data_IF_931672803221
#
_entry.id   IF_931672803221
#
_cell.length_a   1.000
_cell.length_b   1.000
_cell.length_c   1.000
_cell.angle_alpha   90.00
_cell.angle_beta   90.00
_cell.angle_gamma   90.00
#
_symmetry.space_group_name_H-M   'P 1'
#
loop_
_entity.id
_entity.type
_entity.pdbx_description
1 polymer ?
#
# COMPACT_ATOMS: atom_id res chain seq x y z
N UNK A 1 -49.96 -41.63 -9.01
CA UNK A 1 -48.52 -41.48 -9.31
C UNK A 1 -48.36 -39.83 -9.32
N UNK A 2 -47.68 -39.57 -8.40
CA UNK A 2 -47.44 -38.37 -8.34
C UNK A 2 -45.68 -37.84 -8.23
N UNK A 3 -45.45 -37.53 -9.15
CA UNK A 3 -43.90 -37.22 -9.45
C UNK A 3 -43.12 -35.86 -8.59
N UNK A 4 -42.48 -35.90 -7.64
CA UNK A 4 -41.67 -35.49 -7.10
C UNK A 4 -40.51 -33.91 -7.61
N UNK A 5 -41.63 -33.34 -7.90
CA UNK A 5 -40.51 -32.25 -8.29
C UNK A 5 -40.21 -31.57 -7.57
N UNK A 6 -38.53 -31.53 -7.62
CA UNK A 6 -37.32 -29.87 -7.43
C UNK A 6 -38.03 -29.00 -6.55
N UNK A 7 -36.66 -29.21 -5.17
CA UNK A 7 -36.73 -28.00 -4.57
C UNK A 7 -35.24 -27.39 -4.26
N UNK A 8 -33.77 -28.14 -5.22
CA UNK A 8 -32.43 -27.76 -5.09
C UNK A 8 -32.00 -26.82 -6.38
N UNK A 9 -33.31 -26.71 -7.32
CA UNK A 9 -32.95 -25.71 -8.33
C UNK A 9 -33.18 -24.66 -8.38
N UNK A 10 -34.02 -23.69 -7.38
CA UNK A 10 -34.56 -21.99 -7.13
C UNK A 10 -33.46 -21.57 -5.51
N UNK A 11 -32.73 -22.25 -5.31
CA UNK A 11 -32.01 -21.63 -4.57
C UNK A 11 -30.46 -21.82 -5.19
N UNK A 12 -30.16 -21.76 -6.08
CA UNK A 12 -29.07 -21.88 -6.97
C UNK A 12 -28.95 -20.53 -7.72
N UNK A 13 -30.51 -20.65 -8.46
CA UNK A 13 -31.07 -19.22 -9.76
C UNK A 13 -30.84 -18.42 -8.92
N UNK A 14 -31.24 -18.05 -7.62
CA UNK A 14 -31.40 -17.18 -6.39
C UNK A 14 -29.95 -16.59 -6.17
N UNK A 15 -28.91 -17.69 -6.01
CA UNK A 15 -27.80 -16.89 -5.56
C UNK A 15 -26.92 -16.49 -7.09
N UNK A 16 -27.05 -16.99 -8.38
CA UNK A 16 -26.26 -16.47 -9.35
C UNK A 16 -26.71 -15.32 -9.85
N UNK A 17 -28.14 -14.83 -9.91
CA UNK A 17 -28.74 -13.54 -10.13
C UNK A 17 -27.93 -12.62 -9.18
N UNK A 18 -28.03 -12.93 -7.69
CA UNK A 18 -27.22 -12.17 -6.73
C UNK A 18 -26.23 -11.49 -7.41
N UNK A 19 -25.25 -12.72 -7.88
CA UNK A 19 -23.87 -12.76 -7.96
C UNK A 19 -23.94 -11.55 -9.00
N UNK A 20 -24.72 -11.61 -10.36
CA UNK A 20 -25.01 -11.13 -11.77
C UNK A 20 -25.19 -9.34 -11.50
N UNK A 21 -26.12 -9.31 -10.32
CA UNK A 21 -26.15 -7.87 -9.92
C UNK A 21 -25.17 -7.19 -9.19
N UNK A 22 -24.42 -7.63 -8.48
CA UNK A 22 -23.62 -7.64 -7.84
C UNK A 22 -22.33 -7.13 -8.82
N UNK A 23 -22.14 -8.00 -9.54
CA UNK A 23 -20.85 -7.81 -10.42
C UNK A 23 -20.96 -6.59 -11.51
N UNK A 24 -22.36 -6.57 -11.87
CA UNK A 24 -23.12 -4.44 -12.65
C UNK A 24 -22.83 -3.96 -11.90
N UNK A 25 -22.87 -3.48 -10.40
CA UNK A 25 -22.51 -2.69 -9.79
C UNK A 25 -21.23 -2.42 -9.01
N UNK A 26 -20.27 -3.47 -9.02
CA UNK A 26 -18.71 -3.06 -8.65
C UNK A 26 -18.26 -2.47 -9.94
N UNK A 27 -17.58 -1.44 -9.62
CA UNK A 27 -16.79 -0.98 -10.67
C UNK A 27 -15.37 -1.58 -10.76
N UNK A 28 -15.23 -2.64 -12.33
CA UNK A 28 -14.43 -2.92 -13.04
C UNK A 28 -13.13 -1.70 -12.31
N UNK A 29 -12.35 -2.03 -11.70
CA UNK A 29 -10.75 -0.84 -11.88
C UNK A 29 -10.61 -1.51 -12.83
N UNK A 30 -11.03 -1.00 -13.74
CA UNK A 30 -9.64 -1.41 -14.98
C UNK A 30 -8.09 -0.86 -14.42
N UNK A 31 -6.93 -1.50 -14.08
CA UNK A 31 -5.99 -0.73 -14.17
C UNK A 31 -5.03 -0.11 -14.24
N UNK A 32 -5.72 0.34 -15.58
CA UNK A 32 -5.67 1.64 -16.93
C UNK A 32 -5.92 2.67 -16.98
N UNK A 33 -7.62 2.70 -16.09
CA UNK A 33 -8.15 3.82 -16.28
C UNK A 33 -7.88 5.01 -14.70
N UNK A 34 -6.92 4.91 -13.76
CA UNK A 34 -6.60 6.03 -12.82
C UNK A 34 -5.61 6.77 -13.43
N UNK A 35 -5.30 6.75 -14.71
CA UNK A 35 -4.29 8.03 -15.44
C UNK A 35 -4.64 8.50 -16.80
N UNK A 36 -5.95 8.34 -17.01
CA UNK A 36 -6.85 8.89 -17.98
C UNK A 36 -7.71 9.87 -17.68
N UNK A 37 -6.96 11.11 -17.15
CA UNK A 37 -7.49 12.44 -17.66
C UNK A 37 -6.59 13.72 -17.10
N UNK A 38 -5.78 14.17 -17.82
CA UNK A 38 -5.39 15.81 -17.51
C UNK A 38 -6.42 16.69 -16.94
N UNK A 39 -6.33 17.29 -16.02
CA UNK A 39 -7.64 18.42 -15.37
C UNK A 39 -7.94 17.85 -14.19
N UNK A 40 -7.38 17.34 -13.22
CA UNK A 40 -7.60 18.01 -11.93
C UNK A 40 -6.27 17.63 -11.22
N UNK A 41 -5.97 18.00 -10.18
CA UNK A 41 -4.95 18.09 -9.48
C UNK A 41 -5.49 17.15 -8.15
N UNK A 42 -5.86 16.06 -7.83
CA UNK A 42 -6.32 15.07 -6.83
C UNK A 42 -5.94 16.20 -5.75
N UNK A 43 -7.18 16.70 -4.97
CA UNK A 43 -7.27 17.24 -3.91
C UNK A 43 -6.63 16.24 -3.11
N UNK A 44 -5.41 16.61 -2.12
CA UNK A 44 -5.31 16.05 -0.91
C UNK A 44 -6.67 15.20 -0.16
N UNK A 45 -6.24 13.79 0.38
CA UNK A 45 -7.23 13.72 1.21
C UNK A 45 -6.91 14.65 2.74
N UNK A 46 -8.14 15.50 3.08
CA UNK A 46 -8.55 16.36 3.76
C UNK A 46 -8.10 15.86 5.01
N UNK A 47 -8.48 14.51 5.81
CA UNK A 47 -8.37 13.77 6.28
C UNK A 47 -6.38 12.94 7.23
N UNK A 48 -5.67 13.64 5.96
CA UNK A 48 -4.37 13.06 6.53
C UNK A 48 -3.38 14.37 6.92
N UNK A 49 -4.12 15.47 7.48
CA UNK A 49 -3.81 16.64 7.97
C UNK A 49 -3.08 16.54 9.41
N UNK A 50 -2.26 16.16 9.74
CA UNK A 50 -1.53 15.93 11.26
C UNK A 50 -0.13 16.68 10.73
N UNK A 51 0.38 17.69 10.16
CA UNK A 51 1.84 18.11 9.70
C UNK A 51 1.96 17.76 8.45
N UNK A 52 2.08 18.03 7.47
CA UNK A 52 2.90 17.81 5.93
C UNK A 52 4.22 18.52 6.63
N UNK A 53 5.45 17.58 6.25
CA UNK A 53 6.46 17.92 6.68
C UNK A 53 6.95 18.10 5.20
N UNK A 54 7.53 19.41 5.77
CA UNK A 54 8.31 19.90 3.67
C UNK A 54 9.56 18.96 3.72
N UNK A 55 9.30 18.53 2.61
CA UNK A 55 10.54 17.80 2.24
C UNK A 55 10.91 18.11 1.03
N UNK A 56 12.59 18.27 1.29
CA UNK A 56 13.30 18.35 0.27
C UNK A 56 13.62 18.04 -1.05
N UNK A 57 13.21 16.46 -0.71
CA UNK A 57 13.61 15.30 -1.62
C UNK A 57 14.58 15.18 -1.91
N UNK A 58 15.83 14.87 -0.62
CA UNK A 58 17.00 14.97 -0.28
C UNK A 58 17.04 13.20 -0.26
N UNK A 59 18.06 12.39 -0.57
CA UNK A 59 18.34 11.24 -0.08
C UNK A 59 18.60 10.87 0.90
N UNK A 60 19.13 11.79 1.70
CA UNK A 60 19.35 11.44 3.04
C UNK A 60 17.95 11.73 3.65
N UNK A 61 16.90 12.42 3.26
CA UNK A 61 15.88 12.56 4.02
C UNK A 61 14.72 10.73 3.60
N UNK A 62 14.64 10.81 2.19
CA UNK A 62 14.64 9.09 2.04
C UNK A 62 14.98 8.03 2.53
N UNK A 63 16.58 8.09 3.13
CA UNK A 63 17.56 7.05 3.63
C UNK A 63 16.97 7.29 5.27
N UNK A 64 17.19 8.45 5.61
CA UNK A 64 16.11 8.53 7.17
C UNK A 64 14.90 7.72 7.53
N UNK A 65 14.24 8.59 6.34
CA UNK A 65 12.56 8.06 6.59
C UNK A 65 12.49 6.74 6.06
N UNK A 66 13.18 5.53 5.49
CA UNK A 66 13.44 4.24 5.28
C UNK A 66 13.70 3.82 6.55
N UNK A 67 15.19 4.19 7.34
CA UNK A 67 15.41 3.60 8.01
C UNK A 67 14.48 3.73 9.44
N UNK A 68 13.88 4.58 9.65
CA UNK A 68 12.64 4.41 10.40
C UNK A 68 11.46 3.53 10.48
N UNK A 69 11.18 4.05 9.24
CA UNK A 69 10.28 2.79 8.79
C UNK A 69 10.04 1.33 9.02
N UNK A 70 11.63 0.63 8.60
CA UNK A 70 11.99 -0.44 8.77
C UNK A 70 12.18 -0.87 10.19
N UNK A 71 12.36 -0.47 10.76
CA UNK A 71 12.90 -0.18 12.41
C UNK A 71 11.52 -0.44 13.00
N UNK A 72 10.49 0.54 12.79
CA UNK A 72 9.08 0.41 13.27
C UNK A 72 8.39 -1.06 12.75
N UNK A 73 8.30 -1.15 11.68
CA UNK A 73 7.94 -2.62 11.35
C UNK A 73 8.20 -3.84 11.69
N UNK A 74 9.51 -4.08 11.41
CA UNK A 74 10.45 -4.88 12.84
C UNK A 74 9.87 -5.18 13.82
N UNK A 75 9.83 -3.46 14.88
CA UNK A 75 9.40 -3.43 16.27
C UNK A 75 7.85 -4.18 16.68
N UNK A 76 7.33 -3.20 15.45
CA UNK A 76 5.81 -4.25 15.43
C UNK A 76 5.63 -5.33 15.07
N UNK A 77 6.04 -6.14 14.25
CA UNK A 77 5.96 -7.47 13.99
C UNK A 77 6.59 -8.17 15.13
N UNK A 78 7.41 -7.79 15.87
CA UNK A 78 7.93 -8.54 16.95
C UNK A 78 6.52 -8.61 18.15
N UNK A 79 6.28 -7.68 18.27
CA UNK A 79 4.97 -7.27 19.37
C UNK A 79 3.77 -7.89 18.84
N UNK A 80 3.38 -7.81 17.93
CA UNK A 80 2.04 -8.86 17.27
C UNK A 80 2.38 -9.98 16.85
N UNK A 81 3.47 -10.65 16.84
CA UNK A 81 3.85 -12.07 17.13
C UNK A 81 3.72 -13.01 18.72
N UNK A 82 3.95 -11.55 19.73
CA UNK A 82 3.93 -11.93 21.17
C UNK A 82 2.36 -11.64 21.19
N UNK A 83 1.69 -10.86 21.04
CA UNK A 83 0.35 -10.42 21.47
C UNK A 83 -0.22 -9.67 20.19
N UNK A 84 -0.72 -10.35 19.58
CA UNK A 84 -2.03 -10.35 18.46
C UNK A 84 -2.60 -8.92 19.03
N UNK A 85 -3.14 -8.68 19.80
CA UNK A 85 -4.29 -7.62 20.09
C UNK A 85 -3.08 -6.53 21.30
N UNK A 86 -1.97 -6.50 20.64
CA UNK A 86 -0.99 -5.56 21.67
C UNK A 86 -1.55 -4.32 20.89
N UNK A 87 -2.13 -3.15 21.48
CA UNK A 87 -2.59 -2.04 21.22
C UNK A 87 -1.78 -0.63 20.97
N UNK A 88 -0.19 -1.01 21.57
CA UNK A 88 0.82 -0.27 21.20
C UNK A 88 1.12 -0.48 19.63
N UNK A 89 1.35 -2.18 18.94
CA UNK A 89 1.98 -2.71 17.88
C UNK A 89 0.74 -2.27 16.66
N UNK A 90 -0.88 -1.99 17.11
CA UNK A 90 -1.70 -1.66 16.51
C UNK A 90 -1.32 -0.28 16.02
N UNK A 91 -1.50 0.92 16.79
CA UNK A 91 -0.77 1.89 16.97
C UNK A 91 0.32 2.32 16.22
N UNK A 92 1.12 1.65 15.97
CA UNK A 92 2.56 1.63 15.49
C UNK A 92 2.24 1.22 13.68
N UNK A 93 1.29 0.14 13.37
CA UNK A 93 1.13 -0.33 12.24
C UNK A 93 -0.15 1.01 11.52
N UNK A 94 -0.65 1.77 11.96
CA UNK A 94 -1.38 2.87 11.74
C UNK A 94 -0.25 3.87 11.32
N UNK A 95 0.81 4.14 12.02
CA UNK A 95 2.00 4.95 12.11
C UNK A 95 2.52 4.47 10.84
N UNK A 96 2.96 3.46 10.32
CA UNK A 96 3.43 2.98 9.33
C UNK A 96 2.41 3.31 8.12
N UNK A 97 0.87 2.74 8.11
CA UNK A 97 0.38 3.49 7.04
C UNK A 97 0.54 5.10 6.70
N UNK A 98 0.15 5.50 7.79
CA UNK A 98 0.46 7.18 7.60
C UNK A 98 1.87 7.45 6.92
N UNK A 99 3.01 6.57 7.69
CA UNK A 99 4.47 7.36 7.12
C UNK A 99 4.26 6.69 5.48
N UNK A 100 3.58 5.29 4.60
CA UNK A 100 3.67 5.46 3.21
C UNK A 100 3.38 6.54 2.73
N UNK A 101 2.40 7.54 3.02
CA UNK A 101 2.02 8.55 2.05
C UNK A 101 2.93 9.35 2.56
N UNK A 102 3.95 9.78 3.53
CA UNK A 102 5.01 10.58 3.41
C UNK A 102 5.82 10.12 2.51
N UNK A 103 6.42 8.96 2.66
CA UNK A 103 7.44 8.33 1.56
C UNK A 103 6.99 8.49 0.18
N UNK A 104 5.77 8.46 -0.42
CA UNK A 104 5.56 8.84 -1.63
C UNK A 104 5.92 10.42 -1.91
N UNK A 105 5.15 11.05 -0.89
CA UNK A 105 5.87 12.62 -0.94
C UNK A 105 7.08 12.65 -1.40
N UNK A 106 7.61 12.35 -0.50
CA UNK A 106 9.30 12.59 -0.46
C UNK A 106 9.84 12.06 -1.27
N UNK A 107 9.37 10.65 -2.49
CA UNK A 107 9.81 9.87 -3.59
C UNK A 107 9.39 11.21 -4.76
N UNK A 108 8.41 11.95 -4.50
CA UNK A 108 7.72 12.66 -5.57
C UNK A 108 8.79 14.26 -5.51
N UNK A 109 9.09 14.35 -4.57
CA UNK A 109 10.24 15.61 -4.45
C UNK A 109 11.04 15.17 -4.81
N UNK A 110 11.79 13.90 -4.77
CA UNK A 110 13.04 13.90 -5.24
C UNK A 110 12.63 13.68 -6.65
N UNK A 111 11.79 13.27 -7.35
CA UNK A 111 11.74 13.06 -8.58
C UNK A 111 11.81 14.48 -9.57
N UNK A 112 11.09 15.33 -8.81
CA UNK A 112 10.54 17.11 -9.22
C UNK A 112 12.46 17.70 -9.51
N UNK A 113 13.06 17.13 -8.19
CA UNK A 113 14.33 17.76 -8.08
C UNK A 113 15.60 17.52 -8.82
N UNK A 114 15.29 15.78 -9.34
CA UNK A 114 15.94 15.53 -10.65
C UNK A 114 15.27 15.29 -11.84
N UNK A 115 14.56 16.12 -11.87
CA UNK A 115 13.88 16.48 -13.22
C UNK A 115 13.26 15.21 -14.20
N UNK A 116 13.08 13.72 -12.97
CA UNK A 116 12.73 12.69 -13.68
C UNK A 116 11.67 12.47 -13.89
N UNK A 117 10.73 14.02 -14.04
CA UNK A 117 8.78 13.81 -14.21
C UNK A 117 8.16 13.64 -12.92
N UNK A 118 6.88 13.73 -12.69
CA UNK A 118 5.88 14.16 -11.61
C UNK A 118 5.95 12.32 -10.90
N UNK A 119 6.08 11.12 -11.71
CA UNK A 119 6.16 9.69 -11.23
C UNK A 119 7.60 9.43 -11.47
N UNK A 120 8.64 9.58 -11.46
CA UNK A 120 9.74 9.47 -11.86
C UNK A 120 10.29 8.71 -12.88
N UNK A 121 8.87 8.94 -14.38
CA UNK A 121 9.47 8.25 -15.60
C UNK A 121 10.60 8.59 -16.61
N UNK A 122 11.38 9.58 -16.15
CA UNK A 122 12.94 9.42 -16.81
C UNK A 122 13.76 9.22 -15.66
N UNK A 123 13.44 8.47 -14.43
CA UNK A 123 14.88 7.91 -13.87
C UNK A 123 14.77 6.35 -14.21
N UNK A 124 15.81 6.09 -13.07
CA UNK A 124 15.94 4.19 -13.28
C UNK A 124 14.91 3.89 -13.45
N UNK A 125 14.34 2.63 -14.22
CA UNK A 125 12.79 1.75 -14.13
C UNK A 125 12.79 0.85 -12.93
N UNK A 126 14.31 0.33 -12.51
CA UNK A 126 14.40 -0.55 -11.72
C UNK A 126 13.98 0.08 -9.79
N UNK A 127 14.51 1.53 -10.17
CA UNK A 127 14.70 2.36 -8.96
C UNK A 127 13.29 2.47 -8.81
N UNK A 128 12.61 2.90 -9.76
CA UNK A 128 11.42 3.33 -9.62
C UNK A 128 10.27 2.23 -9.31
N UNK A 129 10.50 0.95 -9.93
CA UNK A 129 9.35 -0.31 -9.67
C UNK A 129 9.80 -0.62 -8.26
N UNK A 130 10.62 -1.08 -7.80
CA UNK A 130 11.35 -1.47 -6.63
C UNK A 130 11.23 -0.77 -5.74
N UNK A 131 11.81 0.45 -5.78
CA UNK A 131 11.37 1.81 -4.78
C UNK A 131 9.81 2.47 -4.45
N UNK A 132 9.71 3.48 -5.40
CA UNK A 132 7.83 4.24 -5.30
C UNK A 132 7.28 3.23 -5.74
N UNK A 133 7.18 2.39 -6.54
CA UNK A 133 5.54 1.92 -6.95
C UNK A 133 5.49 0.65 -5.69
N UNK A 134 6.33 0.32 -5.33
CA UNK A 134 5.86 -0.94 -3.91
C UNK A 134 5.25 -0.22 -2.81
N UNK A 135 5.15 1.11 -2.56
CA UNK A 135 4.67 1.68 -1.46
C UNK A 135 3.17 1.63 -1.54
N UNK A 136 2.49 1.61 -2.43
CA UNK A 136 0.76 1.52 -2.42
C UNK A 136 0.56 -0.64 -2.16
N UNK A 137 1.73 -1.22 -2.24
CA UNK A 137 1.06 -2.33 -1.88
C UNK A 137 1.45 -2.45 -0.77
N UNK A 138 3.01 -2.22 0.25
CA UNK A 138 3.02 -1.84 1.68
C UNK A 138 2.21 -1.62 2.25
N UNK A 139 1.60 -0.52 1.84
CA UNK A 139 0.58 0.21 2.36
C UNK A 139 -1.10 -0.97 2.59
N UNK A 140 -1.19 -1.58 1.35
CA UNK A 140 -2.53 -2.32 1.61
C UNK A 140 -2.15 -3.60 2.65
N UNK A 141 -0.87 -4.22 2.84
CA UNK A 141 -0.53 -4.94 3.22
C UNK A 141 -0.60 -4.71 5.10
N UNK A 142 -0.10 -3.50 5.07
CA UNK A 142 -0.31 -3.20 6.39
C UNK A 142 -1.85 -2.65 6.74
N UNK A 143 -2.61 -2.43 5.80
CA UNK A 143 -4.09 -2.14 5.96
C UNK A 143 -4.61 -3.91 6.48
N UNK A 144 -4.24 -4.73 5.74
CA UNK A 144 -4.45 -5.99 5.98
C UNK A 144 -3.79 -6.29 7.39
N UNK A 145 -2.96 -6.12 7.83
CA UNK A 145 -2.20 -6.63 9.05
C UNK A 145 -3.26 -5.97 10.31
N UNK A 146 -3.59 -4.44 10.41
CA UNK A 146 -4.11 -3.68 11.19
C UNK A 146 -5.70 -4.26 11.62
N UNK A 147 -6.77 -4.48 10.20
CA UNK A 147 -7.92 -5.05 10.50
C UNK A 147 -7.61 -6.45 10.53
N UNK A 148 -6.70 -7.21 10.45
CA UNK A 148 -6.88 -8.58 10.27
C UNK A 148 -7.49 -9.51 11.31
N UNK A 149 -6.67 -10.87 11.43
CA UNK A 149 -6.63 -11.34 13.01
C UNK A 149 -5.47 -12.04 13.07
N UNK A 150 -5.39 -12.80 14.04
CA UNK A 150 -4.00 -13.23 14.32
C UNK A 150 -3.07 -14.16 13.30
N UNK A 151 -3.86 -14.63 13.00
CA UNK A 151 -2.96 -15.03 11.24
C UNK A 151 -2.67 -14.21 10.16
N UNK A 152 -3.21 -12.75 9.82
CA UNK A 152 -2.64 -12.59 9.33
C UNK A 152 -1.31 -11.32 8.82
N UNK A 153 -1.06 -11.42 10.27
CA UNK A 153 0.17 -10.87 10.35
C UNK A 153 1.35 -11.53 9.88
N UNK A 154 1.50 -12.82 9.94
CA UNK A 154 2.21 -14.27 9.96
C UNK A 154 2.36 -13.87 8.61
N UNK A 155 1.50 -14.10 7.60
CA UNK A 155 0.63 -14.80 6.32
C UNK A 155 1.64 -13.32 5.92
N UNK A 156 1.54 -12.33 6.42
CA UNK A 156 2.04 -11.18 5.52
C UNK A 156 3.03 -10.49 5.94
N UNK A 157 3.86 -11.21 7.08
CA UNK A 157 5.13 -10.41 7.49
C UNK A 157 6.38 -10.64 6.76
N UNK A 158 6.41 -11.63 5.49
CA UNK A 158 7.38 -12.41 4.74
C UNK A 158 7.64 -10.99 3.36
N UNK A 159 5.93 -10.66 3.05
CA UNK A 159 5.74 -10.06 1.81
C UNK A 159 6.18 -8.48 1.92
N UNK A 160 5.62 -8.18 3.01
CA UNK A 160 6.02 -6.92 3.92
C UNK A 160 7.60 -6.68 3.56
N UNK A 161 8.11 -7.14 4.61
CA UNK A 161 9.63 -7.46 5.00
C UNK A 161 9.75 -7.17 3.31
N UNK A 162 10.21 -8.10 2.53
CA UNK A 162 10.65 -8.11 1.44
C UNK A 162 10.29 -7.11 0.41
N UNK A 163 9.56 -6.51 0.59
CA UNK A 163 8.97 -5.13 -0.71
C UNK A 163 10.03 -4.18 0.23
N UNK A 164 9.60 -3.97 1.67
CA UNK A 164 10.91 -2.73 2.28
C UNK A 164 11.85 -3.23 2.23
N UNK A 165 12.71 -4.26 2.36
CA UNK A 165 14.01 -4.81 2.21
C UNK A 165 14.11 -3.80 0.04
N UNK A 166 13.48 -4.10 -0.69
CA UNK A 166 13.91 -3.98 -1.50
C UNK A 166 13.71 -1.84 -2.10
N UNK A 167 12.31 -1.52 -1.70
CA UNK A 167 12.73 -0.29 -1.66
C UNK A 167 13.90 0.44 -0.69
N UNK A 168 14.37 -0.22 -0.05
CA UNK A 168 15.82 0.58 0.80
C UNK A 168 16.77 0.32 0.17
N UNK A 169 16.77 -1.52 -0.75
CA UNK A 169 17.87 -1.30 -1.79
C UNK A 169 17.72 -0.19 -2.63
N UNK A 170 16.40 -0.03 -2.88
CA UNK A 170 16.58 1.36 -4.15
C UNK A 170 17.19 2.40 -3.92
N UNK A 171 16.87 3.04 -2.42
CA UNK A 171 17.30 4.08 -1.78
C UNK A 171 18.34 4.38 -1.27
N UNK A 172 19.20 3.22 -1.30
CA UNK A 172 20.87 2.97 -0.88
C UNK A 172 21.56 2.96 -2.19
N UNK A 173 21.38 2.84 -3.33
CA UNK A 173 21.57 2.38 -4.61
C UNK A 173 21.54 4.21 -4.95
N UNK A 174 20.41 5.28 -4.91
CA UNK A 174 20.58 6.55 -4.90
C UNK A 174 21.49 7.45 -3.94
N UNK A 175 21.86 6.43 -3.01
CA UNK A 175 23.21 7.45 -2.31
C UNK A 175 24.39 7.25 -2.60
N UNK A 176 24.57 5.99 -3.75
CA UNK A 176 25.79 5.16 -3.90
C UNK A 176 26.01 6.39 -5.65
N UNK A 177 25.07 7.17 -5.81
CA UNK A 177 25.24 7.54 -7.56
C UNK A 177 25.44 9.08 -7.46
N UNK A 178 25.86 9.66 -5.91
CA UNK A 178 26.01 11.01 -5.81
C UNK A 178 27.68 11.35 -4.51
#
# INVERSE_FOLDING_TARGET
MGVRGSKIGSARAKRASVKNELAKNTPQASTSTQFQRGDQLIKPCEEAVGSYIDCKGTVAELWKEAKQFSFIFKNMMRLLNDSYECPIAKGWCMKLIKTTYTLENMWRAFFDKNLWGPNGEKGFEHILNDGFRNIPAIRNDLEKIHAGNARTPKILEKRVESLIAKHFQCVEMLGNFH
#
